data_IF_797698674235
#
_entry.id   IF_797698674235
#
_cell.length_a   1.000
_cell.length_b   1.000
_cell.length_c   1.000
_cell.angle_alpha   90.00
_cell.angle_beta   90.00
_cell.angle_gamma   90.00
#
_symmetry.space_group_name_H-M   'P 1'
#
loop_
_entity.id
_entity.type
_entity.pdbx_description
1 polymer ?
#
# COMPACT_ATOMS: atom_id res chain seq x y z
N UNK A 1 10.87 -2.41 -28.37
CA UNK A 1 9.86 -2.60 -27.30
C UNK A 1 8.50 -1.68 -27.31
N UNK A 2 8.57 -0.45 -26.93
CA UNK A 2 8.09 1.16 -26.68
C UNK A 2 6.67 1.06 -28.04
N UNK A 3 6.83 0.64 -28.99
CA UNK A 3 5.90 1.16 -30.39
C UNK A 3 4.89 -0.26 -30.06
N UNK A 4 4.90 -1.58 -28.90
CA UNK A 4 4.12 -2.64 -28.94
C UNK A 4 2.76 -1.50 -28.26
N UNK A 5 3.26 -0.59 -27.26
CA UNK A 5 2.06 0.13 -26.69
C UNK A 5 1.68 1.13 -27.10
N UNK A 6 1.11 1.68 -28.05
CA UNK A 6 0.96 3.15 -28.56
C UNK A 6 -0.41 3.83 -27.74
N UNK A 7 -1.39 3.06 -27.11
CA UNK A 7 -1.95 3.86 -25.73
C UNK A 7 -1.53 4.64 -24.59
N UNK A 8 -0.44 3.87 -24.31
CA UNK A 8 0.55 4.04 -23.05
C UNK A 8 1.68 4.68 -23.17
N UNK A 9 2.53 4.77 -24.24
CA UNK A 9 3.94 5.59 -24.71
C UNK A 9 3.84 6.25 -25.73
N UNK A 10 4.03 7.59 -25.80
CA UNK A 10 4.66 8.44 -26.92
C UNK A 10 5.67 8.43 -27.42
N UNK A 11 6.15 8.62 -28.46
CA UNK A 11 7.21 9.12 -28.99
C UNK A 11 7.34 10.60 -29.37
N UNK A 12 8.71 10.85 -28.96
CA UNK A 12 8.91 12.76 -29.18
C UNK A 12 10.16 12.70 -29.16
N UNK A 13 10.40 13.82 -29.93
CA UNK A 13 12.22 14.52 -29.82
C UNK A 13 12.32 15.50 -29.75
N UNK A 14 13.17 16.12 -28.52
CA UNK A 14 13.42 17.11 -28.14
C UNK A 14 14.35 17.62 -28.67
N UNK A 15 14.35 18.87 -28.92
CA UNK A 15 15.61 19.77 -30.06
C UNK A 15 16.67 19.70 -29.05
N UNK A 16 17.55 19.80 -29.44
CA UNK A 16 19.12 19.92 -28.34
C UNK A 16 19.36 21.32 -28.14
N UNK A 17 19.60 21.42 -27.03
CA UNK A 17 19.78 22.78 -26.65
C UNK A 17 21.16 23.18 -27.45
N UNK A 18 21.36 24.67 -28.44
CA UNK A 18 22.43 24.77 -28.54
C UNK A 18 23.77 24.79 -28.59
N UNK A 19 24.31 23.74 -28.88
CA UNK A 19 25.86 24.05 -28.10
C UNK A 19 26.57 24.35 -28.78
N UNK A 20 28.30 25.02 -28.61
CA UNK A 20 28.78 25.29 -29.63
C UNK A 20 29.81 23.98 -30.27
N UNK A 21 29.78 24.09 -31.95
CA UNK A 21 30.76 23.95 -32.92
C UNK A 21 31.55 22.75 -32.88
N UNK A 22 31.45 21.39 -32.47
CA UNK A 22 32.13 20.27 -32.73
C UNK A 22 32.03 18.68 -33.18
N UNK A 23 29.83 18.88 -32.99
CA UNK A 23 29.88 17.80 -32.98
C UNK A 23 28.74 17.55 -34.71
N UNK A 24 28.98 17.12 -35.85
CA UNK A 24 28.31 17.52 -36.89
C UNK A 24 27.17 16.27 -36.62
N UNK A 25 25.91 16.78 -36.87
CA UNK A 25 24.78 16.23 -36.89
C UNK A 25 23.51 16.19 -36.15
N UNK A 26 22.44 16.65 -36.58
CA UNK A 26 20.94 17.12 -36.21
C UNK A 26 20.71 15.76 -35.26
N UNK A 27 21.25 15.20 -34.33
CA UNK A 27 20.96 14.42 -33.25
C UNK A 27 19.81 14.75 -32.46
N UNK A 28 18.64 14.81 -33.19
CA UNK A 28 17.40 14.54 -32.42
C UNK A 28 17.03 13.61 -31.68
N UNK A 29 17.46 13.32 -30.00
CA UNK A 29 17.69 12.21 -29.54
C UNK A 29 15.46 11.84 -29.34
N UNK A 30 14.75 10.45 -29.52
CA UNK A 30 13.89 10.39 -29.62
C UNK A 30 13.94 9.80 -27.88
N UNK A 31 12.65 10.59 -27.34
CA UNK A 31 12.29 10.39 -25.98
C UNK A 31 10.83 9.87 -25.64
N UNK A 32 10.64 9.32 -24.79
CA UNK A 32 9.77 8.44 -24.32
C UNK A 32 8.78 8.87 -23.09
N UNK A 33 7.38 9.79 -23.19
CA UNK A 33 6.59 9.87 -22.61
C UNK A 33 5.21 8.85 -22.41
N UNK A 34 4.59 9.30 -21.33
CA UNK A 34 3.16 8.57 -21.20
C UNK A 34 2.23 9.46 -21.80
N UNK A 35 1.65 8.77 -22.84
CA UNK A 35 0.17 9.34 -23.28
C UNK A 35 -0.21 10.44 -22.23
N UNK A 36 -1.19 11.89 -22.75
CA UNK A 36 -2.26 12.06 -21.94
C UNK A 36 -3.08 11.26 -20.70
N UNK A 37 -4.09 10.08 -21.51
CA UNK A 37 -4.49 9.69 -20.55
C UNK A 37 -4.14 8.96 -19.67
N UNK A 38 -2.93 8.22 -20.07
CA UNK A 38 -1.62 6.63 -19.62
C UNK A 38 -1.50 7.91 -18.14
N UNK A 39 -1.29 9.50 -18.46
CA UNK A 39 -0.35 10.00 -17.09
C UNK A 39 -1.64 10.67 -16.19
N UNK A 40 -2.63 10.77 -16.78
CA UNK A 40 -4.08 10.45 -16.21
C UNK A 40 -4.35 9.32 -15.17
N UNK A 41 -4.23 8.60 -15.73
CA UNK A 41 -4.78 7.30 -15.28
C UNK A 41 -3.51 7.34 -14.33
N UNK A 42 -2.14 7.20 -14.09
CA UNK A 42 -1.44 7.28 -13.21
C UNK A 42 -1.41 8.17 -12.25
N UNK A 43 -1.78 9.27 -12.71
CA UNK A 43 -2.23 10.32 -11.58
C UNK A 43 -3.29 10.04 -10.44
N UNK A 44 -4.53 9.72 -10.97
CA UNK A 44 -5.73 8.88 -10.49
C UNK A 44 -5.10 7.91 -9.55
N UNK A 45 -4.46 6.92 -10.24
CA UNK A 45 -4.11 5.62 -9.29
C UNK A 45 -3.29 6.23 -8.02
N UNK A 46 -2.09 7.27 -8.11
CA UNK A 46 -1.34 7.93 -6.70
C UNK A 46 -2.54 8.51 -6.21
N UNK A 47 -3.57 9.31 -6.50
CA UNK A 47 -4.33 9.87 -5.54
C UNK A 47 -4.93 8.90 -4.74
N UNK A 48 -5.55 7.79 -5.41
CA UNK A 48 -6.11 6.46 -4.47
C UNK A 48 -5.47 6.44 -3.76
N UNK A 49 -4.24 5.86 -4.20
CA UNK A 49 -3.33 4.78 -2.87
C UNK A 49 -3.02 6.54 -2.11
N UNK A 50 -2.54 7.74 -2.15
CA UNK A 50 -2.89 8.63 -1.00
C UNK A 50 -4.06 8.44 -0.35
N UNK A 51 -4.94 8.55 -0.33
CA UNK A 51 -6.16 8.11 0.22
C UNK A 51 -6.32 7.07 0.94
N UNK A 52 -5.73 6.08 0.56
CA UNK A 52 -5.80 4.81 1.05
C UNK A 52 -4.84 4.58 2.10
N UNK A 53 -4.10 5.14 2.22
CA UNK A 53 -2.04 4.97 2.88
C UNK A 53 -3.15 5.24 4.19
N UNK A 54 -4.00 6.11 4.56
CA UNK A 54 -4.39 6.57 6.39
C UNK A 54 -4.88 5.40 6.97
N UNK A 55 -6.13 4.89 5.92
CA UNK A 55 -6.93 3.50 6.58
C UNK A 55 -5.84 2.42 6.67
N UNK A 56 -4.93 1.91 5.69
CA UNK A 56 -3.61 1.25 5.88
C UNK A 56 -2.99 1.36 6.84
N UNK A 57 -2.62 2.70 7.03
CA UNK A 57 -1.67 2.67 8.72
C UNK A 57 -2.49 2.50 9.42
N UNK A 58 -3.54 3.27 9.83
CA UNK A 58 -4.19 2.74 10.72
C UNK A 58 -4.39 1.13 11.19
N UNK A 59 -4.27 0.73 10.07
CA UNK A 59 -5.20 -1.04 9.96
C UNK A 59 -3.96 -1.70 10.47
N UNK A 60 -2.42 -1.66 10.32
CA UNK A 60 -1.45 -1.39 10.69
C UNK A 60 -1.03 -1.41 12.15
N UNK A 61 -1.37 -0.38 12.59
CA UNK A 61 -1.18 0.36 13.78
C UNK A 61 -2.31 -0.93 14.74
N UNK A 62 -3.30 -0.97 14.36
CA UNK A 62 -4.49 -1.81 15.10
C UNK A 62 -3.13 -3.56 14.92
N UNK A 63 -2.90 -3.93 13.95
CA UNK A 63 -2.25 -5.42 14.21
C UNK A 63 -1.18 -5.32 14.99
N UNK A 64 -0.48 -4.72 14.86
CA UNK A 64 1.10 -4.01 16.18
C UNK A 64 0.26 -4.03 17.40
N UNK A 65 -0.33 -3.55 17.57
CA UNK A 65 -1.48 -3.10 18.91
C UNK A 65 -1.92 -4.75 19.55
N UNK A 66 -2.23 -5.19 18.91
CA UNK A 66 -2.38 -6.81 19.14
C UNK A 66 -1.65 -8.06 19.33
N UNK A 67 -0.51 -7.52 18.98
CA UNK A 67 0.58 -7.94 18.74
C UNK A 67 1.51 -8.25 20.09
N UNK A 68 0.59 -8.49 21.28
CA UNK A 68 1.23 -8.37 22.74
C UNK A 68 2.44 -9.25 22.77
N UNK A 69 2.92 -9.30 23.93
CA UNK A 69 3.39 -8.44 24.39
C UNK A 69 4.53 -6.92 24.02
N UNK A 70 4.93 -7.61 22.65
CA UNK A 70 6.05 -6.62 22.44
C UNK A 70 5.80 -5.82 21.37
N UNK A 71 4.06 -5.70 21.04
CA UNK A 71 3.60 -4.67 20.00
C UNK A 71 5.13 -5.05 18.09
N UNK A 72 5.46 -5.86 17.75
CA UNK A 72 6.21 -5.77 17.53
C UNK A 72 6.12 -7.03 16.05
N UNK A 73 6.34 -6.69 14.52
CA UNK A 73 6.65 -7.79 13.40
C UNK A 73 7.68 -7.91 13.26
N UNK A 74 8.09 -9.22 12.74
CA UNK A 74 9.44 -9.32 11.87
C UNK A 74 8.78 -8.31 10.44
N UNK A 75 9.97 -7.68 9.46
CA UNK A 75 9.53 -7.20 8.33
C UNK A 75 9.52 -8.18 7.69
N UNK A 76 10.48 -9.33 7.49
CA UNK A 76 10.22 -10.74 6.57
C UNK A 76 8.73 -10.93 6.55
N UNK A 77 8.05 -11.36 7.71
CA UNK A 77 6.81 -11.69 7.90
C UNK A 77 5.88 -11.33 7.31
N UNK A 78 6.13 -9.80 7.30
CA UNK A 78 5.09 -9.07 7.11
C UNK A 78 4.88 -8.83 5.56
N UNK A 79 5.96 -9.10 4.94
CA UNK A 79 5.71 -8.86 3.16
C UNK A 79 4.98 -10.24 3.00
N UNK A 80 4.71 -11.48 3.63
CA UNK A 80 3.60 -12.84 3.28
C UNK A 80 2.39 -12.12 3.22
N UNK A 81 2.07 -10.92 4.20
CA UNK A 81 0.85 -10.67 4.79
C UNK A 81 0.35 -9.09 4.09
N UNK A 82 1.73 -8.71 3.11
CA UNK A 82 1.32 -6.92 2.57
C UNK A 82 0.69 -7.41 1.06
N UNK A 83 0.20 -7.95 1.13
CA UNK A 83 -0.94 -7.95 -0.24
C UNK A 83 -2.44 -8.24 0.57
N UNK A 84 -2.24 -9.04 1.85
CA UNK A 84 -3.78 -9.10 2.33
C UNK A 84 -3.87 -7.88 3.02
N UNK A 85 -2.85 -7.08 3.60
CA UNK A 85 -3.04 -5.59 3.99
C UNK A 85 -2.78 -4.67 2.88
N UNK A 86 -3.13 -4.53 1.40
CA UNK A 86 -2.77 -3.96 0.89
C UNK A 86 -1.53 -3.14 1.08
N UNK A 87 -0.63 -3.55 1.71
CA UNK A 87 0.30 -2.26 1.44
C UNK A 87 1.62 -2.46 0.39
N UNK A 88 2.25 -1.24 -0.02
CA UNK A 88 2.79 -1.60 -1.22
C UNK A 88 3.95 -2.02 -1.05
N UNK A 89 4.53 -2.36 -2.24
CA UNK A 89 6.05 -3.46 -2.54
C UNK A 89 6.94 -2.67 -2.11
N UNK A 90 7.03 -1.40 -1.76
CA UNK A 90 8.25 -0.71 -0.97
C UNK A 90 7.66 -0.20 0.34
N UNK A 91 6.69 -1.18 0.43
CA UNK A 91 6.87 -0.49 2.18
C UNK A 91 7.68 -0.60 3.31
N UNK A 92 8.57 -1.13 3.10
CA UNK A 92 9.91 -1.56 3.95
C UNK A 92 10.45 -0.43 3.85
N UNK A 93 10.84 0.50 2.99
CA UNK A 93 11.68 1.92 3.13
C UNK A 93 10.71 3.33 3.14
N UNK A 94 9.44 3.13 2.90
CA UNK A 94 8.43 3.77 2.90
C UNK A 94 7.93 4.19 4.20
N UNK A 95 7.66 3.19 5.01
CA UNK A 95 6.03 3.03 5.83
C UNK A 95 6.97 4.65 7.14
N UNK A 96 7.70 4.23 7.52
CA UNK A 96 8.91 4.78 8.63
C UNK A 96 9.13 6.62 8.51
N UNK A 97 9.28 6.43 7.28
CA UNK A 97 9.45 7.49 6.41
C UNK A 97 7.98 8.47 6.32
N UNK A 98 6.69 7.70 5.81
CA UNK A 98 5.50 8.33 5.78
C UNK A 98 4.34 8.49 7.32
N UNK A 99 4.65 7.79 8.60
CA UNK A 99 4.71 7.51 9.67
C UNK A 99 5.44 7.38 10.85
N UNK A 100 6.69 8.49 11.27
CA UNK A 100 7.71 8.07 11.92
C UNK A 100 6.82 8.01 13.37
N UNK A 101 5.66 8.67 13.90
CA UNK A 101 5.11 8.60 15.25
C UNK A 101 4.21 7.59 15.61
N UNK A 102 4.00 6.72 14.18
CA UNK A 102 3.42 5.55 14.29
C UNK A 102 4.10 4.23 14.39
N UNK A 103 5.10 4.53 13.43
CA UNK A 103 6.18 2.83 13.36
C UNK A 103 7.32 3.31 13.17
N UNK A 104 8.24 2.31 13.53
CA UNK A 104 9.57 2.78 13.69
C UNK A 104 10.55 1.20 13.81
N UNK A 105 11.42 0.60 12.85
CA UNK A 105 12.02 -0.35 12.65
C UNK A 105 12.93 -0.14 13.98
N UNK A 106 13.18 -1.79 14.48
CA UNK A 106 14.20 -1.72 15.25
C UNK A 106 14.67 -3.42 14.84
N UNK A 107 16.12 -3.28 15.03
CA UNK A 107 16.66 -4.88 14.90
C UNK A 107 16.41 -5.63 16.26
N UNK A 108 16.36 -6.98 15.46
CA UNK A 108 15.87 -7.85 16.50
C UNK A 108 16.96 -8.84 16.51
N UNK A 109 17.05 -10.07 17.92
CA UNK A 109 17.86 -11.65 17.41
C UNK A 109 17.63 -12.08 16.61
N UNK A 110 15.78 -11.98 15.42
CA UNK A 110 15.87 -12.39 14.74
C UNK A 110 15.37 -11.59 13.04
N UNK A 111 16.37 -9.95 13.30
CA UNK A 111 16.46 -9.54 12.11
C UNK A 111 15.37 -8.64 12.57
N UNK A 112 15.26 -7.43 11.83
CA UNK A 112 14.46 -6.05 11.36
C UNK A 112 12.64 -5.91 12.07
N UNK A 113 12.75 -5.98 12.67
CA UNK A 113 11.00 -5.63 13.16
C UNK A 113 10.82 -4.18 13.14
N UNK A 114 9.14 -4.39 12.49
CA UNK A 114 8.57 -2.96 12.41
C UNK A 114 8.27 -3.13 14.11
N UNK A 115 7.96 -2.10 14.84
CA UNK A 115 7.85 -1.35 16.31
C UNK A 115 6.73 -0.71 16.43
N UNK A 116 5.66 -0.88 17.10
CA UNK A 116 4.48 0.77 17.21
C UNK A 116 4.96 1.29 18.26
N UNK A 117 4.83 2.74 17.65
CA UNK A 117 6.00 3.90 18.78
C UNK A 117 4.87 4.08 19.59
N UNK A 118 3.56 4.33 19.48
CA UNK A 118 2.55 5.10 19.94
C UNK A 118 1.71 4.14 19.95
N UNK A 119 1.12 3.84 21.73
CA UNK A 119 -0.71 3.47 21.21
C UNK A 119 -1.61 4.29 21.23
N UNK A 120 -2.20 3.88 19.99
CA UNK A 120 -4.02 5.00 20.03
C UNK A 120 -4.74 4.63 20.45
N UNK A 121 -5.52 4.66 21.24
CA UNK A 121 -6.86 3.53 22.23
C UNK A 121 -8.12 4.11 21.15
N UNK A 122 -8.17 5.36 20.80
CA UNK A 122 -9.07 5.57 19.24
C UNK A 122 -9.30 4.06 18.93
N UNK A 123 -8.29 3.42 18.19
CA UNK A 123 -7.91 2.51 17.07
C UNK A 123 -8.45 1.18 17.72
N UNK A 124 -8.68 1.09 19.56
CA UNK A 124 -8.40 -0.61 19.73
C UNK A 124 -10.37 -0.38 19.94
N UNK A 125 -10.83 0.47 19.90
CA UNK A 125 -12.21 0.19 19.62
C UNK A 125 -12.68 -1.25 19.55
N UNK A 126 -13.68 -2.22 19.70
CA UNK A 126 -13.94 -3.21 19.51
C UNK A 126 -15.48 -2.70 18.02
N UNK A 127 -15.12 -3.31 17.16
CA UNK A 127 -16.55 -3.55 16.40
C UNK A 127 -17.42 -3.80 16.99
N UNK A 128 -18.55 -3.13 16.79
CA UNK A 128 -19.66 -3.56 17.19
C UNK A 128 -20.07 -5.02 16.55
N UNK A 129 -20.60 -5.87 17.72
CA UNK A 129 -20.69 -7.23 16.85
C UNK A 129 -22.13 -7.31 16.00
N UNK A 130 -21.79 -7.67 14.87
CA UNK A 130 -22.95 -8.07 13.66
C UNK A 130 -24.06 -8.96 14.15
N UNK A 131 -25.16 -8.20 14.83
CA UNK A 131 -26.19 -8.71 14.89
C UNK A 131 -26.40 -9.45 13.74
N UNK A 132 -26.34 -10.64 13.45
CA UNK A 132 -26.84 -11.27 12.22
C UNK A 132 -28.38 -11.47 12.64
N UNK A 133 -29.31 -11.27 11.87
CA UNK A 133 -30.42 -11.18 11.92
C UNK A 133 -31.04 -12.97 12.90
N UNK A 134 -31.83 -13.05 14.06
CA UNK A 134 -31.75 -13.95 15.16
C UNK A 134 -33.26 -14.58 14.43
N UNK A 135 -33.42 -14.70 13.29
CA UNK A 135 -34.75 -14.94 12.90
C UNK A 135 -35.41 -16.04 11.81
N UNK A 136 -34.82 -16.86 12.46
CA UNK A 136 -35.14 -18.67 11.80
C UNK A 136 -34.34 -19.86 12.94
N UNK A 137 -34.21 -19.48 13.54
CA UNK A 137 -34.40 -20.74 14.90
C UNK A 137 -35.79 -20.99 15.81
N UNK A 138 -36.89 -21.26 15.24
CA UNK A 138 -38.10 -21.42 15.48
C UNK A 138 -38.74 -22.47 14.68
N UNK A 139 -38.46 -23.97 15.38
CA UNK A 139 -39.62 -25.11 14.92
C UNK A 139 -38.58 -25.83 14.95
N UNK A 140 -37.86 -26.63 15.99
CA UNK A 140 -37.57 -28.11 16.02
C UNK A 140 -38.64 -28.67 17.12
N UNK A 141 -39.75 -29.33 16.48
CA UNK A 141 -40.67 -30.27 16.71
C UNK A 141 -40.25 -31.08 18.08
N UNK A 142 -41.46 -30.15 19.18
CA UNK A 142 -41.12 -31.70 20.37
C UNK A 142 -41.23 -32.99 19.98
N UNK A 143 -40.73 -33.76 20.10
CA UNK A 143 -41.42 -35.54 19.88
C UNK A 143 -41.85 -35.84 21.41
N UNK A 144 -42.89 -35.55 20.99
CA UNK A 144 -43.77 -36.44 22.82
C UNK A 144 -43.10 -38.11 22.51
N UNK A 145 -41.85 -38.67 23.29
CA UNK A 145 -42.24 -39.86 23.64
C UNK A 145 -42.88 -39.91 25.26
N UNK A 146 -43.90 -41.23 24.49
CA UNK A 146 -44.71 -42.05 25.92
C UNK A 146 -43.24 -42.76 26.41
#
# INVERSE_FOLDING_TARGET
MIRRYPTVFELFYIPNPPTPLHAAGPLSQPCVRLTPPASALAKKKSDLKKSMAISLSAKLQKLLMLASPYHRLLLHKLVHLSPDLGLPVNFRSRLCNDHPDRFRVVDTSYGRALELVSWDSSLAEALPWREEDSKSRGRRRELVLW
#
